data_IF_261190587753
#
_entry.id   IF_261190587753
#
_cell.length_a   1.000
_cell.length_b   1.000
_cell.length_c   1.000
_cell.angle_alpha   90.00
_cell.angle_beta   90.00
_cell.angle_gamma   90.00
#
_symmetry.space_group_name_H-M   'P 1'
#
loop_
_entity.id
_entity.type
_entity.pdbx_description
1 polymer ?
#
# COMPACT_ATOMS: atom_id res chain seq x y z
N UNK A 1 2.69 -10.18 -5.80
CA UNK A 1 1.49 -10.21 -4.57
C UNK A 1 -0.39 -10.32 -5.38
N UNK A 2 -0.59 -9.82 -6.17
CA UNK A 2 -2.11 -9.93 -7.12
C UNK A 2 -2.30 -11.58 -7.44
N UNK A 3 -1.23 -12.03 -8.55
CA UNK A 3 -1.85 -13.27 -9.11
C UNK A 3 -1.29 -14.35 -8.31
N UNK A 4 -0.78 -13.99 -6.72
CA UNK A 4 -0.66 -15.29 -5.65
C UNK A 4 -1.18 -14.76 -4.64
N UNK A 5 -1.71 -14.08 -4.30
CA UNK A 5 -2.86 -14.07 -3.47
C UNK A 5 -4.26 -14.02 -4.22
N UNK A 6 -4.55 -14.31 -5.49
CA UNK A 6 -5.80 -14.44 -6.35
C UNK A 6 -5.51 -16.19 -6.58
N UNK A 7 -4.82 -17.26 -5.87
CA UNK A 7 -4.72 -18.12 -6.26
C UNK A 7 -5.32 -18.79 -4.57
N UNK A 8 -6.10 -19.57 -4.52
CA UNK A 8 -5.97 -20.31 -3.15
C UNK A 8 -4.63 -20.93 -2.40
N UNK A 9 -3.90 -21.50 -3.09
CA UNK A 9 -2.41 -21.67 -2.37
C UNK A 9 -1.51 -20.71 -2.16
N UNK A 10 -2.21 -19.40 -2.87
CA UNK A 10 -0.91 -18.27 -2.41
C UNK A 10 -1.63 -17.59 -1.22
N UNK A 11 -3.38 -17.35 -1.04
CA UNK A 11 -3.97 -17.03 -0.14
C UNK A 11 -3.55 -17.94 1.09
N UNK A 12 -3.59 -19.21 1.07
CA UNK A 12 -3.21 -19.98 1.84
C UNK A 12 -1.77 -19.45 2.12
N UNK A 13 -0.76 -19.82 1.89
CA UNK A 13 0.28 -19.55 2.22
C UNK A 13 0.76 -18.29 2.84
N UNK A 14 0.03 -16.95 2.27
CA UNK A 14 -0.04 -15.68 2.80
C UNK A 14 -0.87 -15.78 4.32
N UNK A 15 -2.15 -16.42 4.51
CA UNK A 15 -2.69 -16.10 5.32
C UNK A 15 -2.25 -17.02 6.24
N UNK A 16 -1.47 -18.23 6.01
CA UNK A 16 -0.35 -19.30 7.22
C UNK A 16 0.76 -17.73 7.97
N UNK A 17 1.54 -16.71 6.62
CA UNK A 17 2.67 -16.65 7.16
C UNK A 17 2.18 -14.76 8.07
N UNK A 18 0.62 -14.95 7.37
CA UNK A 18 -0.09 -13.41 8.38
C UNK A 18 -0.19 -14.00 9.54
N UNK A 19 -0.81 -14.99 10.01
CA UNK A 19 -0.80 -15.85 11.15
C UNK A 19 0.28 -16.36 12.02
N UNK A 20 1.15 -16.43 11.67
CA UNK A 20 2.31 -16.67 12.36
C UNK A 20 2.97 -15.65 13.27
N UNK A 21 2.48 -15.76 14.43
CA UNK A 21 2.89 -14.75 15.42
C UNK A 21 4.48 -14.46 15.41
N UNK A 22 5.14 -15.14 14.63
CA UNK A 22 6.58 -13.93 14.75
C UNK A 22 6.35 -12.42 13.74
N UNK A 23 5.29 -12.50 12.95
CA UNK A 23 5.02 -11.76 12.43
C UNK A 23 3.77 -10.26 12.90
N UNK A 24 3.66 -10.19 13.76
CA UNK A 24 2.39 -10.04 14.86
C UNK A 24 2.78 -8.42 14.92
N UNK A 25 4.17 -7.37 14.40
CA UNK A 25 4.14 -6.43 14.85
C UNK A 25 5.28 -6.72 15.53
N UNK A 26 5.96 -7.02 16.47
CA UNK A 26 7.11 -7.30 16.97
C UNK A 26 8.80 -6.83 16.36
N UNK A 27 8.40 -6.74 14.76
CA UNK A 27 9.40 -6.01 13.77
C UNK A 27 9.71 -4.79 13.95
N UNK A 28 8.41 -3.44 14.90
CA UNK A 28 8.86 -2.43 14.69
C UNK A 28 9.27 -2.21 15.76
N UNK A 29 9.67 -3.27 16.85
CA UNK A 29 10.33 -2.69 18.09
C UNK A 29 12.02 -3.44 17.30
N UNK A 30 12.34 -4.44 16.58
CA UNK A 30 13.30 -4.08 16.35
C UNK A 30 13.47 -3.13 14.94
N UNK A 31 13.03 -2.42 14.79
CA UNK A 31 12.99 -1.29 13.52
C UNK A 31 14.11 -0.24 13.96
N UNK A 32 14.34 0.10 15.48
CA UNK A 32 15.14 0.36 16.48
C UNK A 32 16.37 0.22 16.00
N UNK A 33 16.78 -1.41 15.97
CA UNK A 33 17.96 -1.54 15.88
C UNK A 33 18.57 -1.50 14.48
N UNK A 34 17.75 -2.04 13.78
CA UNK A 34 17.67 -2.38 12.17
C UNK A 34 18.24 -0.86 11.46
N UNK A 35 17.58 0.33 11.94
CA UNK A 35 18.04 1.69 11.19
C UNK A 35 18.69 2.48 12.46
N UNK A 36 18.75 1.85 13.60
CA UNK A 36 19.83 2.63 14.34
C UNK A 36 21.47 2.03 14.06
N UNK A 37 21.78 1.02 13.38
CA UNK A 37 22.82 0.89 12.24
C UNK A 37 23.78 -0.46 12.96
N UNK A 38 22.76 -1.02 13.88
CA UNK A 38 23.03 -2.88 14.20
C UNK A 38 22.53 -3.61 12.86
N UNK A 39 23.35 -4.45 12.88
CA UNK A 39 23.66 -5.39 11.37
C UNK A 39 22.06 -5.83 11.77
N UNK A 40 21.44 -5.83 10.38
CA UNK A 40 20.07 -6.90 10.35
C UNK A 40 20.35 -7.96 11.08
N UNK A 41 19.64 -8.01 11.59
CA UNK A 41 19.86 -9.94 12.31
C UNK A 41 19.50 -10.86 11.08
N UNK A 42 20.39 -11.91 10.84
CA UNK A 42 20.45 -12.86 9.79
C UNK A 42 18.58 -13.75 10.04
N UNK A 43 17.68 -13.88 10.87
CA UNK A 43 17.00 -14.07 11.37
C UNK A 43 15.66 -12.95 10.79
N UNK A 44 15.74 -12.18 10.42
CA UNK A 44 14.81 -11.06 9.81
C UNK A 44 15.43 -11.16 8.25
N UNK A 45 16.62 -11.62 7.85
CA UNK A 45 16.80 -11.89 6.64
C UNK A 45 16.29 -12.99 6.11
N UNK A 46 16.37 -14.45 6.75
CA UNK A 46 15.88 -15.54 6.44
C UNK A 46 14.12 -15.42 6.19
N UNK A 47 13.69 -14.92 7.30
CA UNK A 47 11.99 -14.62 7.85
C UNK A 47 11.53 -14.25 6.09
N UNK A 48 12.50 -12.89 5.96
CA UNK A 48 11.95 -12.37 5.04
C UNK A 48 12.21 -12.89 3.20
N UNK A 49 13.34 -13.83 3.29
CA UNK A 49 13.46 -14.54 2.33
C UNK A 49 12.38 -15.70 2.02
N UNK A 50 11.89 -16.50 3.32
CA UNK A 50 10.65 -17.29 3.29
C UNK A 50 9.18 -16.48 2.81
N UNK A 51 8.97 -15.37 3.34
CA UNK A 51 7.53 -14.45 3.03
C UNK A 51 7.67 -14.21 1.90
N UNK A 52 8.95 -13.25 0.74
CA UNK A 52 9.01 -13.49 -0.18
C UNK A 52 8.93 -14.34 -1.54
N UNK A 53 9.17 -15.45 -0.86
CA UNK A 53 8.98 -16.97 -1.50
C UNK A 53 7.70 -16.80 -1.52
N UNK A 54 6.91 -16.93 -0.54
CA UNK A 54 5.08 -17.18 -0.39
C UNK A 54 4.83 -15.99 -1.66
N UNK A 55 4.93 -14.67 -1.11
CA UNK A 55 4.46 -13.72 -1.83
C UNK A 55 4.33 -13.52 -3.63
N UNK A 56 5.77 -13.76 -3.68
CA UNK A 56 5.63 -13.56 -5.19
C UNK A 56 5.90 -15.23 -6.17
N UNK A 57 5.47 -16.14 -5.20
CA UNK A 57 5.94 -17.67 -5.50
C UNK A 57 7.22 -18.34 -6.48
N UNK A 58 7.85 -17.99 -5.38
CA UNK A 58 9.55 -18.22 -6.52
C UNK A 58 9.80 -17.28 -6.82
N UNK A 59 9.62 -16.23 -7.61
CA UNK A 59 9.62 -15.51 -7.96
C UNK A 59 10.38 -14.10 -7.67
N UNK A 60 10.99 -14.57 -6.73
CA UNK A 60 11.66 -12.74 -5.90
C UNK A 60 12.49 -12.62 -6.68
N UNK A 61 13.24 -13.13 -7.13
CA UNK A 61 14.75 -12.29 -8.16
C UNK A 61 14.24 -11.61 -9.33
N UNK A 62 13.10 -12.41 -10.18
CA UNK A 62 12.63 -11.59 -11.46
C UNK A 62 11.99 -10.37 -10.74
N UNK A 63 11.10 -10.26 -9.63
CA UNK A 63 11.16 -8.96 -8.59
C UNK A 63 11.97 -7.83 -8.62
N UNK A 64 12.55 -8.18 -8.08
CA UNK A 64 14.08 -7.79 -7.10
C UNK A 64 15.15 -7.40 -8.60
N UNK A 65 14.89 -8.01 -9.50
CA UNK A 65 15.33 -7.49 -10.98
C UNK A 65 14.61 -6.45 -11.74
N UNK A 66 12.66 -6.19 -11.94
CA UNK A 66 12.29 -5.44 -12.12
C UNK A 66 12.77 -4.21 -11.26
N UNK A 67 12.62 -4.26 -9.91
CA UNK A 67 12.98 -3.41 -9.02
C UNK A 67 14.40 -2.60 -9.42
N UNK A 68 15.36 -3.41 -9.61
CA UNK A 68 16.91 -3.15 -9.99
C UNK A 68 16.88 -2.00 -11.19
N UNK A 69 16.16 -2.35 -12.34
CA UNK A 69 16.35 -1.86 -13.70
C UNK A 69 15.35 -0.76 -13.63
N UNK A 70 14.46 -0.91 -12.56
CA UNK A 70 13.47 0.63 -12.69
C UNK A 70 13.84 1.73 -11.07
N UNK A 71 14.55 1.22 -10.60
CA UNK A 71 14.99 2.66 -9.85
C UNK A 71 16.70 2.46 -9.72
N UNK A 72 17.43 1.75 -10.63
CA UNK A 72 18.84 2.26 -10.88
C UNK A 72 19.75 1.41 -9.36
N UNK A 73 18.77 1.00 -8.84
CA UNK A 73 19.97 0.25 -7.58
C UNK A 73 20.41 -1.67 -8.09
N UNK A 74 21.45 -1.68 -7.32
CA UNK A 74 22.39 -3.30 -7.73
C UNK A 74 21.01 -4.26 -7.40
N UNK A 75 21.22 -5.43 -8.23
CA UNK A 75 20.59 -6.65 -7.96
C UNK A 75 20.43 -6.98 -6.43
N UNK A 76 21.24 -7.34 -5.88
CA UNK A 76 21.92 -7.56 -4.53
C UNK A 76 21.38 -6.69 -3.28
N UNK A 77 21.47 -5.59 -3.88
CA UNK A 77 20.93 -4.68 -2.84
C UNK A 77 19.29 -4.36 -3.51
N UNK A 78 18.76 -4.61 -4.08
CA UNK A 78 17.48 -4.67 -4.16
C UNK A 78 16.78 -6.24 -3.74
N UNK A 79 17.25 -6.86 -4.01
CA UNK A 79 17.11 -9.11 -3.07
C UNK A 79 17.29 -8.18 -1.69
N UNK A 80 18.09 -7.61 -1.18
CA UNK A 80 18.56 -7.71 0.26
C UNK A 80 17.27 -6.24 0.76
N UNK A 81 17.00 -5.25 -0.22
CA UNK A 81 15.48 -4.44 0.69
C UNK A 81 14.70 -4.79 0.53
N UNK A 82 14.20 -5.96 -0.45
CA UNK A 82 13.26 -6.85 -0.70
C UNK A 82 12.81 -7.86 0.95
N UNK A 83 14.61 -8.60 1.32
CA UNK A 83 14.41 -9.55 2.32
C UNK A 83 13.59 -8.69 3.47
N UNK A 84 14.24 -7.39 3.58
CA UNK A 84 13.99 -6.36 4.77
C UNK A 84 12.97 -6.13 5.11
N UNK A 85 12.78 -5.90 3.39
CA UNK A 85 11.36 -5.08 3.34
C UNK A 85 9.91 -6.12 3.87
N UNK A 86 9.86 -7.75 3.65
CA UNK A 86 8.90 -8.65 3.30
C UNK A 86 8.44 -8.84 4.74
N UNK A 87 9.28 -9.18 6.12
CA UNK A 87 8.41 -8.88 7.28
C UNK A 87 7.51 -7.58 7.93
N UNK A 88 8.00 -6.69 7.24
CA UNK A 88 7.51 -4.84 7.35
C UNK A 88 5.92 -5.43 6.66
N UNK A 89 6.33 -5.75 5.49
CA UNK A 89 4.69 -5.85 5.06
C UNK A 89 3.99 -6.62 5.36
N UNK A 90 4.78 -7.81 5.68
CA UNK A 90 3.36 -8.90 6.33
C UNK A 90 3.19 -8.78 7.68
N UNK A 91 3.99 -7.93 8.31
CA UNK A 91 3.11 -7.46 10.17
C UNK A 91 2.43 -6.27 9.62
N UNK A 92 2.54 -5.26 8.73
CA UNK A 92 1.04 -4.47 8.31
C UNK A 92 0.40 -4.96 8.03
N UNK A 93 -0.03 -6.25 7.10
CA UNK A 93 -1.37 -6.89 6.73
C UNK A 93 -1.64 -7.94 7.62
N UNK A 94 -0.96 -8.51 8.75
CA UNK A 94 -1.21 -9.02 9.77
C UNK A 94 -1.81 -8.21 11.22
N UNK A 95 -1.22 -7.24 10.86
CA UNK A 95 -1.58 -6.16 12.38
C UNK A 95 -3.16 -5.75 11.77
N UNK A 96 -3.21 -5.38 10.19
CA UNK A 96 -4.77 -5.20 9.80
C UNK A 96 -5.81 -6.28 9.91
N UNK A 97 -5.13 -7.58 9.51
CA UNK A 97 -5.97 -8.41 9.29
C UNK A 97 -6.96 -9.17 10.51
N UNK A 98 -6.03 -9.10 11.81
CA UNK A 98 -6.22 -9.36 13.11
C UNK A 98 -7.47 -8.28 13.57
N UNK A 99 -6.88 -6.73 13.21
CA UNK A 99 -8.10 -5.39 13.70
C UNK A 99 -9.31 -5.83 12.87
N UNK A 100 -9.22 -6.40 11.82
CA UNK A 100 -10.57 -6.65 11.20
C UNK A 100 -11.33 -8.21 11.29
N UNK A 101 -10.25 -8.99 12.30
CA UNK A 101 -10.98 -10.37 12.71
C UNK A 101 -10.74 -11.38 11.09
N UNK A 102 -9.84 -11.63 10.70
CA UNK A 102 -10.12 -11.96 9.44
C UNK A 102 -9.29 -13.01 9.57
N UNK A 103 -9.65 -14.17 9.49
CA UNK A 103 -9.18 -15.22 9.66
C UNK A 103 -8.89 -15.99 8.74
N UNK A 104 -10.00 -15.94 7.68
CA UNK A 104 -10.05 -16.82 6.04
C UNK A 104 -8.92 -16.57 4.96
N UNK A 105 -8.93 -17.13 4.36
CA UNK A 105 -8.17 -17.12 2.63
C UNK A 105 -8.89 -15.92 2.00
N UNK A 106 -10.14 -15.93 1.76
CA UNK A 106 -11.61 -15.34 1.32
C UNK A 106 -10.83 -13.37 1.82
N UNK A 107 -11.17 -13.11 2.80
CA UNK A 107 -10.86 -12.01 3.64
C UNK A 107 -9.18 -11.36 3.89
N UNK A 108 -8.21 -12.59 3.40
CA UNK A 108 -6.81 -11.90 3.18
C UNK A 108 -6.77 -11.67 1.69
N UNK A 109 -7.87 -12.22 1.17
CA UNK A 109 -7.78 -11.81 -0.86
C UNK A 109 -7.99 -10.58 -0.98
N UNK A 110 -9.47 -10.06 -0.44
CA UNK A 110 -10.17 -9.09 -0.34
C UNK A 110 -9.34 -7.81 0.26
N UNK A 111 -9.08 -7.95 1.79
CA UNK A 111 -7.68 -7.02 2.10
C UNK A 111 -6.76 -6.22 1.58
N UNK A 112 -6.47 -7.54 0.75
CA UNK A 112 -4.76 -7.45 -0.11
C UNK A 112 -5.17 -6.66 -1.47
N UNK A 113 -6.70 -7.09 -1.66
CA UNK A 113 -7.30 -7.00 -3.27
C UNK A 113 -7.81 -5.22 -3.17
N UNK A 114 -8.20 -4.81 -1.34
CA UNK A 114 -8.30 -3.05 -1.07
C UNK A 114 -7.25 -2.49 -1.52
N UNK A 115 -6.32 -3.03 -0.96
CA UNK A 115 -4.83 -1.81 -0.75
C UNK A 115 -3.77 -2.02 -2.13
N UNK A 116 -4.39 -3.20 -2.74
CA UNK A 116 -4.26 -2.93 -3.96
C UNK A 116 -4.81 -2.46 -5.70
N UNK A 117 -5.61 -2.08 -5.01
CA UNK A 117 -6.72 -1.28 -5.25
C UNK A 117 -7.62 -1.73 -6.61
N UNK A 118 -8.31 -2.90 -5.97
CA UNK A 118 -9.22 -3.21 -6.26
C UNK A 118 -10.72 -2.53 -5.99
N UNK A 119 -10.83 -1.09 -5.38
CA UNK A 119 -12.63 -1.06 -4.59
C UNK A 119 -12.40 0.40 -5.60
N UNK A 120 -13.12 0.83 -6.33
CA UNK A 120 -13.29 1.71 -7.06
C UNK A 120 -14.50 2.99 -5.58
N UNK A 121 -14.30 2.48 -4.73
CA UNK A 121 -14.93 3.12 -3.49
C UNK A 121 -14.33 3.73 -2.13
N UNK A 122 -13.27 3.09 -1.95
CA UNK A 122 -11.99 2.89 -0.85
C UNK A 122 -11.12 3.74 -0.98
N UNK A 123 -11.07 4.48 -1.94
CA UNK A 123 -9.93 5.43 -2.34
C UNK A 123 -10.43 6.33 -2.04
N UNK A 124 -11.81 7.00 -1.56
CA UNK A 124 -11.72 8.01 -1.30
C UNK A 124 -11.68 8.20 0.25
N UNK A 125 -11.86 6.97 1.05
CA UNK A 125 -11.44 6.85 2.32
C UNK A 125 -10.21 7.16 2.42
N UNK A 126 -9.02 6.32 2.12
CA UNK A 126 -7.74 6.53 2.19
C UNK A 126 -6.81 7.97 1.45
N UNK A 127 -7.46 8.80 0.24
CA UNK A 127 -7.42 10.01 0.07
C UNK A 127 -8.05 10.86 1.30
N UNK A 128 -9.34 10.91 1.38
CA UNK A 128 -9.89 11.51 2.37
C UNK A 128 -8.77 11.79 3.63
N UNK A 129 -8.37 10.74 4.45
CA UNK A 129 -7.60 10.16 5.52
C UNK A 129 -6.17 11.06 5.46
N UNK A 130 -5.91 11.08 4.16
CA UNK A 130 -4.50 11.49 3.69
C UNK A 130 -4.94 12.87 3.74
N UNK A 131 -5.88 13.85 3.09
CA UNK A 131 -6.09 15.09 3.09
C UNK A 131 -6.17 15.66 4.48
N UNK A 132 -7.09 14.44 5.21
CA UNK A 132 -8.16 14.83 5.88
C UNK A 132 -6.34 15.22 7.22
N UNK A 133 -5.45 15.04 7.31
CA UNK A 133 -4.64 15.05 8.20
C UNK A 133 -4.13 16.08 9.65
N UNK A 134 -4.66 16.80 9.51
CA UNK A 134 -5.47 17.84 10.50
C UNK A 134 -6.54 17.50 11.15
N UNK A 135 -7.87 16.80 10.37
CA UNK A 135 -8.92 16.66 11.30
C UNK A 135 -10.11 17.27 11.34
N UNK A 136 -9.52 18.70 10.71
CA UNK A 136 -10.51 20.01 10.66
C UNK A 136 -11.80 19.02 9.85
N UNK A 137 -12.63 18.40 9.29
CA UNK A 137 -13.80 17.76 8.85
C UNK A 137 -13.94 18.56 7.31
N UNK A 138 -13.48 19.47 7.05
CA UNK A 138 -13.96 20.74 6.06
C UNK A 138 -13.37 20.34 4.51
N UNK A 139 -13.21 19.30 4.32
CA UNK A 139 -12.99 18.72 2.88
C UNK A 139 -14.17 19.52 1.08
N UNK A 140 -15.18 19.96 2.02
CA UNK A 140 -16.25 20.37 1.28
C UNK A 140 -16.05 21.84 0.72
N UNK A 141 -15.60 22.68 1.58
CA UNK A 141 -15.40 23.90 1.70
C UNK A 141 -14.37 24.83 0.57
N UNK A 142 -13.27 23.69 0.92
CA UNK A 142 -11.94 24.04 -0.66
C UNK A 142 -12.57 23.06 -1.85
N UNK A 143 -12.77 22.42 -2.04
CA UNK A 143 -13.83 21.99 -3.42
C UNK A 143 -14.53 22.51 -3.77
N UNK A 144 -16.16 22.87 -3.16
CA UNK A 144 -16.54 24.06 -3.54
C UNK A 144 -16.41 25.14 -3.73
N UNK A 145 -15.12 25.54 -2.79
CA UNK A 145 -14.49 26.67 -2.61
C UNK A 145 -13.52 26.80 -3.85
N UNK A 146 -13.39 25.73 -4.96
CA UNK A 146 -12.52 26.18 -6.08
C UNK A 146 -13.33 25.37 -7.12
N UNK A 147 -14.24 25.13 -7.12
CA UNK A 147 -15.16 24.82 -7.75
C UNK A 147 -16.11 26.13 -8.36
N UNK A 148 -16.37 27.16 -6.86
CA UNK A 148 -17.09 28.05 -7.27
C UNK A 148 -16.51 29.75 -6.90
N UNK A 149 -14.61 29.20 -6.41
CA UNK A 149 -13.93 31.33 -6.68
C UNK A 149 -13.30 30.41 -7.87
N UNK A 150 -13.34 29.21 -8.58
CA UNK A 150 -13.16 30.04 -10.54
C UNK A 150 -14.17 30.71 -10.80
N UNK A 151 -15.07 30.98 -10.16
CA UNK A 151 -16.39 32.06 -10.21
C UNK A 151 -16.69 33.39 -9.78
N UNK A 152 -14.98 34.48 -9.90
CA UNK A 152 -15.37 35.46 -10.21
C UNK A 152 -14.94 35.96 -11.55
N UNK A 153 -16.47 36.36 -12.33
CA UNK A 153 -15.95 36.61 -13.74
C UNK A 153 -15.55 36.48 -15.20
N UNK A 154 -16.64 36.13 -15.75
CA UNK A 154 -16.32 36.56 -17.03
C UNK A 154 -15.96 35.33 -18.09
N UNK A 155 -17.08 34.88 -18.82
CA UNK A 155 -16.41 33.88 -20.46
C UNK A 155 -17.64 32.93 -19.79
N UNK A 156 -18.82 32.45 -19.92
CA UNK A 156 -19.36 32.37 -21.42
C UNK A 156 -20.83 33.00 -21.74
N UNK A 157 -21.68 33.65 -20.51
CA UNK A 157 -22.64 34.52 -20.55
C UNK A 157 -22.06 35.59 -21.64
N UNK A 158 -21.31 36.17 -21.91
CA UNK A 158 -20.52 37.35 -22.44
C UNK A 158 -20.66 37.27 -24.17
N UNK A 159 -20.25 35.74 -24.41
CA UNK A 159 -20.11 35.02 -26.13
C UNK A 159 -21.42 35.05 -26.28
N UNK A 160 -22.68 35.16 -26.10
CA UNK A 160 -23.82 35.08 -26.32
C UNK A 160 -24.82 36.67 -26.42
N UNK A 161 -24.38 37.55 -25.33
CA UNK A 161 -24.52 38.93 -25.21
C UNK A 161 -24.09 39.83 -26.59
N UNK A 162 -23.03 39.54 -27.67
CA UNK A 162 -22.16 39.99 -28.66
C UNK A 162 -23.13 40.11 -29.84
N UNK A 163 -23.78 38.66 -30.11
CA UNK A 163 -24.19 38.43 -31.07
C UNK A 163 -25.56 38.37 -31.27
N UNK A 164 -26.45 38.82 -30.89
CA UNK A 164 -27.73 39.12 -30.59
C UNK A 164 -28.06 40.90 -29.57
N UNK A 165 -26.59 41.53 -29.47
CA UNK A 165 -27.13 42.72 -29.25
C UNK A 165 -27.75 43.85 -30.43
N UNK A 166 -29.05 43.48 -30.60
CA UNK A 166 -29.87 45.34 -30.68
C UNK A 166 -30.56 45.18 -29.76
#
# INVERSE_FOLDING_TARGET
MKNNASTPEGASGLLGAVMNDKHDGGIMDKLGSILGGSNVDDDVMQDGAGILGHVFGGKEEHVAQAVSKSSGIDFGAAMNILKVAGPFLMGAIGKQARTQNISDQNGIGDLLGGLLGGGQKEQQSLVNRLLDADGDGSIIDDVAGMLMSGGKKGGLGSLLGGLFGK
#
